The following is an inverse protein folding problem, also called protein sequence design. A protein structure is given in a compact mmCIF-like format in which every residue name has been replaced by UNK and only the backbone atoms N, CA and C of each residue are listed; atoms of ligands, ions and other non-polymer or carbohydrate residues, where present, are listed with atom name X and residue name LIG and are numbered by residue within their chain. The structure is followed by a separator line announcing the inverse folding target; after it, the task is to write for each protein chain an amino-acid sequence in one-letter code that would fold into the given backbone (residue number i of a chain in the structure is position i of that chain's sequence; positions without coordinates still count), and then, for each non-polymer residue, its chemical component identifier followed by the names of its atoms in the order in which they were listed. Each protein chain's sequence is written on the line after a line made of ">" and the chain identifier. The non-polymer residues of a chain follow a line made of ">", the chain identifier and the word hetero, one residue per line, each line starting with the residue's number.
data_IF_585544008441
#
_entry.id   IF_585544008441
#
_cell.length_a   1.000
_cell.length_b   1.000
_cell.length_c   1.000
_cell.angle_alpha   90.00
_cell.angle_beta   90.00
_cell.angle_gamma   90.00
#
_symmetry.space_group_name_H-M   'P 1'
#
loop_
_entity.id
_entity.type
_entity.pdbx_description
1 polymer ?
#
# COMPACT_ATOMS: atom_id res chain seq x y z
N UNK A 1 27.53 68.59 -4.26
CA UNK A 1 27.00 67.28 -3.65
C UNK A 1 26.66 66.01 -4.37
N UNK A 2 27.47 66.04 -5.60
CA UNK A 2 26.86 64.59 -6.51
C UNK A 2 27.68 63.70 -6.49
N UNK A 3 29.23 63.79 -6.12
CA UNK A 3 30.08 62.96 -6.48
C UNK A 3 30.18 61.84 -5.35
N UNK A 4 30.04 62.63 -4.03
CA UNK A 4 30.17 62.06 -2.53
C UNK A 4 29.12 60.49 -2.66
N UNK A 5 27.55 61.05 -3.02
CA UNK A 5 27.01 59.58 -2.93
C UNK A 5 27.00 58.44 -4.02
N UNK A 6 28.06 58.45 -5.20
CA UNK A 6 28.16 57.56 -6.37
C UNK A 6 29.32 56.53 -5.13
N UNK A 7 30.01 57.15 -4.85
CA UNK A 7 31.37 56.12 -3.97
C UNK A 7 30.51 55.42 -2.66
N UNK A 8 29.42 56.03 -2.18
CA UNK A 8 29.41 54.84 -0.98
C UNK A 8 28.07 53.62 -1.46
N UNK A 9 27.84 53.83 -2.83
CA UNK A 9 26.99 52.67 -2.89
C UNK A 9 27.82 51.64 -4.05
N UNK A 10 28.62 52.06 -4.44
CA UNK A 10 29.81 51.31 -5.10
C UNK A 10 30.58 50.11 -3.76
N UNK A 11 30.50 50.99 -2.46
CA UNK A 11 31.48 50.23 -1.87
C UNK A 11 30.12 49.16 -0.91
N UNK A 12 29.16 49.66 -0.92
CA UNK A 12 28.17 49.03 -0.15
C UNK A 12 28.05 47.69 -1.23
N UNK A 13 27.83 48.33 -2.69
CA UNK A 13 27.54 46.82 -3.27
C UNK A 13 28.83 45.85 -3.23
N UNK A 14 29.97 46.11 -3.18
CA UNK A 14 31.31 45.32 -3.00
C UNK A 14 30.77 44.18 -1.57
N UNK A 15 30.52 44.61 -0.84
CA UNK A 15 30.57 44.38 0.62
C UNK A 15 29.27 43.71 0.85
N UNK A 16 28.28 43.73 0.01
CA UNK A 16 27.45 42.88 0.01
C UNK A 16 27.24 41.32 -0.69
N UNK A 17 27.97 41.67 -1.96
CA UNK A 17 28.97 40.47 -2.52
C UNK A 17 29.66 40.01 -2.11
N UNK A 18 30.45 40.14 -1.39
CA UNK A 18 31.70 39.48 -0.43
C UNK A 18 31.10 38.73 0.38
N UNK A 19 29.89 39.27 1.63
CA UNK A 19 29.16 38.83 2.57
C UNK A 19 28.30 37.37 1.81
N UNK A 20 27.53 37.55 0.69
CA UNK A 20 26.67 36.52 0.26
C UNK A 20 27.80 35.39 -0.39
N UNK A 21 28.82 35.75 -1.07
CA UNK A 21 29.96 34.88 -1.55
C UNK A 21 30.66 33.93 -0.35
N UNK A 22 30.65 34.55 0.72
CA UNK A 22 30.99 33.87 2.27
C UNK A 22 30.12 32.52 2.81
N UNK A 23 29.15 33.27 2.52
CA UNK A 23 27.90 32.70 2.70
C UNK A 23 27.75 30.97 2.36
N UNK A 24 27.99 31.15 1.08
CA UNK A 24 27.78 30.07 0.07
C UNK A 24 29.30 29.08 0.24
N UNK A 25 29.96 29.61 0.94
CA UNK A 25 31.14 28.45 0.99
C UNK A 25 30.97 27.53 2.12
N UNK A 26 30.49 27.95 3.10
CA UNK A 26 30.08 27.22 4.22
C UNK A 26 28.83 26.09 4.35
N UNK A 27 28.64 26.20 3.25
CA UNK A 27 27.52 24.94 2.66
C UNK A 27 27.94 23.96 3.34
N UNK A 28 28.49 22.77 4.02
CA UNK A 28 28.65 21.60 4.02
C UNK A 28 28.04 21.18 2.99
N UNK A 29 29.05 20.18 1.75
CA UNK A 29 28.17 19.13 1.54
C UNK A 29 27.44 17.94 2.24
N UNK A 30 25.83 18.66 2.81
CA UNK A 30 25.57 17.07 3.13
C UNK A 30 25.88 16.18 2.11
N UNK A 31 26.64 15.32 2.16
CA UNK A 31 26.83 13.97 1.74
C UNK A 31 25.49 13.44 1.83
N UNK A 32 24.42 13.50 0.84
CA UNK A 32 23.21 12.94 0.39
C UNK A 32 23.73 11.24 0.97
N UNK A 33 23.57 11.10 2.54
CA UNK A 33 23.52 9.62 2.41
C UNK A 33 22.63 8.70 2.17
N UNK A 34 23.19 7.83 0.86
CA UNK A 34 22.60 6.99 0.05
C UNK A 34 21.85 6.12 1.38
N UNK A 35 20.66 5.86 0.93
CA UNK A 35 19.33 4.76 1.50
C UNK A 35 20.83 3.03 1.12
N UNK A 36 20.85 2.81 2.08
CA UNK A 36 21.76 1.49 2.20
C UNK A 36 21.19 0.38 1.04
N UNK A 37 21.53 0.59 0.06
CA UNK A 37 21.00 -0.29 -1.18
C UNK A 37 21.24 -1.96 -1.15
N UNK A 38 21.84 -2.06 -0.08
CA UNK A 38 22.20 -3.87 0.25
C UNK A 38 20.85 -4.41 0.91
N UNK A 39 20.05 -3.67 2.06
CA UNK A 39 19.10 -3.97 2.75
C UNK A 39 17.71 -3.05 1.76
N UNK A 40 17.84 -2.17 1.31
CA UNK A 40 16.35 -1.65 0.57
C UNK A 40 15.97 -1.74 -0.60
N UNK A 41 14.96 -1.97 -1.32
CA UNK A 41 15.14 -1.73 -2.61
C UNK A 41 14.89 -0.16 -3.29
N UNK A 42 15.25 -0.17 -4.63
CA UNK A 42 15.69 1.14 -5.70
C UNK A 42 14.09 1.35 -6.15
N UNK A 43 13.95 1.54 -6.80
CA UNK A 43 12.63 2.00 -7.96
C UNK A 43 12.57 1.30 -8.87
N UNK A 44 11.48 -0.11 -8.85
CA UNK A 44 11.67 -0.94 -9.40
C UNK A 44 10.24 -1.05 -10.32
N UNK A 45 10.14 -2.09 -11.31
CA UNK A 45 8.97 -2.56 -11.60
C UNK A 45 9.09 -4.01 -12.38
N UNK A 46 8.20 -4.74 -11.94
CA UNK A 46 8.26 -6.36 -12.01
C UNK A 46 6.84 -6.13 -13.13
N UNK A 47 7.79 -6.98 -14.17
CA UNK A 47 6.56 -7.07 -15.08
C UNK A 47 6.21 -8.68 -15.19
N UNK A 48 6.58 -9.71 -14.69
CA UNK A 48 6.76 -11.47 -14.27
C UNK A 48 7.03 -11.67 -15.87
N UNK A 49 8.15 -11.29 -16.47
CA UNK A 49 8.31 -12.18 -17.84
C UNK A 49 9.23 -12.79 -18.02
N UNK A 50 9.73 -13.49 -17.15
CA UNK A 50 10.70 -14.52 -16.73
C UNK A 50 9.98 -15.80 -15.86
N UNK A 51 10.51 -16.80 -15.64
CA UNK A 51 9.75 -18.13 -14.64
C UNK A 51 10.31 -17.67 -13.30
N UNK A 52 11.26 -16.56 -13.09
CA UNK A 52 11.36 -16.28 -11.95
C UNK A 52 11.66 -14.56 -11.89
N UNK A 53 10.89 -13.86 -10.98
CA UNK A 53 10.45 -12.90 -10.88
C UNK A 53 11.82 -12.19 -10.44
N UNK A 54 12.48 -10.55 -11.04
CA UNK A 54 13.41 -10.28 -10.21
C UNK A 54 13.56 -9.80 -9.26
N UNK A 55 12.01 -8.93 -8.81
CA UNK A 55 12.50 -8.45 -7.68
C UNK A 55 11.43 -9.40 -6.19
N UNK A 56 11.16 -9.93 -6.67
CA UNK A 56 10.50 -10.90 -5.82
C UNK A 56 10.96 -12.37 -5.31
N UNK A 57 10.81 -12.73 -4.19
CA UNK A 57 10.69 -14.28 -3.77
C UNK A 57 9.50 -14.62 -3.90
N UNK A 58 9.34 -15.77 -3.79
CA UNK A 58 8.02 -16.58 -4.57
C UNK A 58 7.79 -17.43 -3.22
N UNK A 59 7.07 -17.45 -2.12
CA UNK A 59 6.39 -18.03 -0.74
C UNK A 59 4.84 -19.08 -0.61
N UNK A 60 5.42 -20.47 -0.26
CA UNK A 60 4.14 -20.75 0.39
C UNK A 60 4.01 -22.25 -0.05
N UNK A 61 2.70 -22.96 -0.02
CA UNK A 61 2.85 -24.58 -0.22
C UNK A 61 1.69 -24.37 -1.12
N UNK A 62 1.73 -23.66 -1.98
CA UNK A 62 0.59 -23.98 -2.91
C UNK A 62 0.81 -23.56 -4.38
N UNK A 63 0.32 -23.98 -5.02
CA UNK A 63 0.85 -23.51 -6.65
C UNK A 63 0.76 -22.35 -6.78
N UNK A 64 1.81 -21.49 -7.44
CA UNK A 64 1.90 -20.20 -8.38
C UNK A 64 2.30 -20.47 -9.29
N UNK A 65 2.06 -20.17 -10.75
CA UNK A 65 2.00 -20.54 -12.19
C UNK A 65 2.61 -19.39 -12.83
N UNK A 66 3.71 -18.92 -13.38
CA UNK A 66 3.67 -17.91 -14.62
C UNK A 66 3.69 -18.51 -15.62
N UNK A 67 2.80 -17.62 -16.81
CA UNK A 67 2.48 -17.99 -18.31
C UNK A 67 2.91 -16.36 -18.64
N UNK A 68 3.74 -16.89 -19.99
CA UNK A 68 4.69 -15.84 -20.38
C UNK A 68 3.75 -15.53 -21.54
N UNK A 69 3.33 -14.77 -22.02
CA UNK A 69 2.73 -14.25 -23.16
C UNK A 69 0.96 -14.78 -23.75
N UNK A 70 0.61 -15.20 -22.11
CA UNK A 70 -0.98 -15.84 -21.94
C UNK A 70 -1.74 -14.44 -22.34
N UNK A 71 -2.66 -14.39 -23.31
CA UNK A 71 -3.06 -13.17 -23.48
C UNK A 71 -4.33 -13.52 -22.14
N UNK A 72 -4.31 -12.92 -21.44
CA UNK A 72 -5.40 -12.67 -20.63
C UNK A 72 -6.38 -12.35 -20.91
N UNK A 73 -7.75 -12.60 -20.46
CA UNK A 73 -8.83 -12.95 -20.97
C UNK A 73 -9.69 -11.10 -20.81
N UNK A 74 -8.90 -10.15 -20.84
CA UNK A 74 -9.36 -8.77 -20.55
C UNK A 74 -7.85 -7.71 -21.60
N UNK A 75 -6.58 -8.70 -21.96
CA UNK A 75 -5.79 -7.74 -22.29
C UNK A 75 -4.80 -8.64 -23.42
N UNK A 76 -4.82 -8.26 -24.65
CA UNK A 76 -3.72 -9.37 -25.35
C UNK A 76 -2.25 -8.74 -25.60
N UNK A 77 -1.20 -10.06 -25.07
CA UNK A 77 -0.59 -10.17 -25.27
C UNK A 77 0.77 -9.02 -24.18
N UNK A 78 0.24 -9.14 -22.87
CA UNK A 78 0.51 -9.25 -21.53
C UNK A 78 0.87 -10.52 -21.04
N UNK A 79 2.01 -10.46 -20.13
CA UNK A 79 3.10 -11.54 -19.99
C UNK A 79 1.84 -11.36 -18.29
N UNK A 80 1.85 -12.34 -17.41
CA UNK A 80 1.07 -12.33 -16.04
C UNK A 80 1.98 -13.47 -15.35
N UNK A 81 2.09 -12.80 -13.80
CA UNK A 81 1.90 -14.09 -12.86
C UNK A 81 0.75 -14.47 -12.61
N UNK A 82 0.66 -15.91 -12.48
CA UNK A 82 -0.74 -16.14 -12.14
C UNK A 82 -0.78 -17.26 -10.34
N UNK A 83 -1.31 -16.81 -9.82
CA UNK A 83 -1.42 -17.37 -8.56
C UNK A 83 -3.04 -18.58 -8.20
N UNK A 84 -2.60 -19.28 -7.50
CA UNK A 84 -3.98 -20.71 -7.33
C UNK A 84 -3.80 -20.71 -6.10
N UNK A 85 -5.21 -20.93 -5.36
CA UNK A 85 -5.23 -21.07 -4.19
C UNK A 85 -6.00 -22.82 -4.54
N UNK A 86 -5.10 -24.01 -3.83
CA UNK A 86 -6.20 -25.13 -4.54
C UNK A 86 -6.87 -25.28 -3.67
N UNK A 87 -7.39 -26.21 -3.86
CA UNK A 87 -8.88 -27.31 -2.88
C UNK A 87 -8.09 -27.26 -1.82
N UNK A 88 -8.53 -27.05 -0.62
CA UNK A 88 -8.72 -27.79 0.59
C UNK A 88 -9.42 -28.17 1.29
N UNK A 89 -9.10 -29.30 2.08
CA UNK A 89 -10.11 -30.04 3.24
C UNK A 89 -10.47 -29.59 4.25
N UNK A 90 -10.33 -28.02 4.66
CA UNK A 90 -10.82 -26.94 5.81
C UNK A 90 -10.27 -25.61 5.27
N UNK A 91 -11.69 -25.68 5.94
CA UNK A 91 -11.64 -23.49 5.86
C UNK A 91 -10.85 -23.18 6.85
N UNK A 92 -10.31 -22.11 6.71
CA UNK A 92 -9.63 -20.67 7.32
C UNK A 92 -7.94 -21.45 7.43
N UNK A 93 -7.63 -22.33 6.68
CA UNK A 93 -6.07 -22.84 6.77
C UNK A 93 -5.14 -21.63 7.03
N UNK A 94 -5.44 -20.29 6.48
CA UNK A 94 -5.08 -18.75 6.59
C UNK A 94 -3.57 -19.32 6.04
N UNK A 95 -3.43 -19.39 4.80
CA UNK A 95 -2.31 -19.75 4.30
C UNK A 95 -2.71 -19.94 2.72
N UNK A 96 -2.08 -19.53 1.91
CA UNK A 96 -1.77 -19.67 0.38
C UNK A 96 -0.14 -19.23 -0.49
N UNK A 97 -0.45 -18.79 -1.55
CA UNK A 97 1.05 -18.92 -2.46
C UNK A 97 1.23 -16.86 -1.68
N UNK A 98 2.56 -16.75 -1.81
CA UNK A 98 2.76 -15.50 -1.51
C UNK A 98 4.05 -14.99 -2.45
N UNK A 99 3.92 -13.57 -2.78
CA UNK A 99 5.18 -13.35 -2.86
C UNK A 99 5.59 -11.99 -2.44
N UNK A 100 6.74 -12.02 -2.34
CA UNK A 100 7.47 -10.84 -1.26
C UNK A 100 8.50 -10.07 -1.75
N UNK A 101 8.71 -8.94 -1.59
CA UNK A 101 9.92 -8.29 -2.39
C UNK A 101 11.62 -8.75 -1.33
N UNK A 102 12.90 -8.96 -2.48
CA UNK A 102 13.68 -10.08 -1.72
C UNK A 102 14.50 -8.66 -0.68
N UNK A 103 14.26 -7.64 -1.03
CA UNK A 103 14.83 -6.45 0.26
C UNK A 103 13.50 -5.16 1.02
N UNK A 104 13.81 -4.67 1.97
CA UNK A 104 13.08 -3.79 2.61
C UNK A 104 12.39 -2.99 1.41
N UNK A 105 11.16 -2.71 1.32
CA UNK A 105 10.73 -1.15 0.89
C UNK A 105 10.31 -0.08 2.91
N UNK A 106 10.08 1.14 1.79
CA UNK A 106 9.99 1.99 3.32
C UNK A 106 8.60 3.02 2.62
N UNK A 107 8.80 4.19 3.26
CA UNK A 107 8.19 5.24 2.20
C UNK A 107 8.19 5.36 0.63
N UNK A 108 6.81 5.36 0.41
CA UNK A 108 6.98 5.26 -1.28
C UNK A 108 5.54 5.37 -1.56
N UNK A 109 5.61 5.12 -3.05
CA UNK A 109 4.46 4.80 -4.46
C UNK A 109 4.31 3.55 -4.35
N UNK A 110 3.65 2.47 -4.22
CA UNK A 110 3.42 1.22 -4.17
C UNK A 110 2.38 0.97 -5.22
N UNK A 111 2.52 0.19 -6.29
CA UNK A 111 1.00 0.17 -7.32
C UNK A 111 1.50 -1.18 -8.14
N UNK A 112 0.23 -1.83 -8.16
CA UNK A 112 0.03 -3.08 -8.77
C UNK A 112 -1.12 -3.22 -9.90
N UNK A 113 -1.20 -3.86 -10.73
CA UNK A 113 -2.21 -4.03 -11.73
C UNK A 113 -2.56 -5.45 -12.05
N UNK A 114 -3.55 -6.18 -11.25
CA UNK A 114 -4.08 -7.60 -10.96
C UNK A 114 -5.64 -7.15 -11.52
N UNK A 115 -6.05 -8.74 -11.43
CA UNK A 115 -7.44 -9.02 -11.73
C UNK A 115 -7.75 -10.60 -10.80
N UNK A 116 -8.52 -10.29 -9.66
CA UNK A 116 -8.77 -11.23 -9.05
C UNK A 116 -9.61 -12.21 -9.01
N UNK A 117 -10.07 -13.25 -8.93
CA UNK A 117 -10.52 -14.36 -9.87
C UNK A 117 -12.06 -14.25 -9.49
N UNK A 118 -12.93 -14.62 -11.22
CA UNK A 118 -13.95 -14.70 -10.77
C UNK A 118 -14.84 -16.26 -10.67
N UNK A 119 -15.57 -15.91 -9.01
CA UNK A 119 -15.93 -17.09 -8.49
C UNK A 119 -17.32 -16.95 -7.88
N UNK A 120 -18.24 -15.73 -8.15
CA UNK A 120 -19.12 -15.27 -7.35
C UNK A 120 -20.46 -16.59 -8.14
N UNK A 121 -20.30 -16.51 -9.07
CA UNK A 121 -21.35 -17.41 -9.80
C UNK A 121 -21.34 -19.42 -9.46
N UNK A 122 -19.86 -19.48 -8.93
CA UNK A 122 -19.36 -21.06 -9.12
C UNK A 122 -19.77 -21.29 -7.50
N UNK A 123 -19.39 -20.52 -6.88
CA UNK A 123 -18.56 -20.83 -5.50
C UNK A 123 -19.07 -19.19 -4.05
N UNK A 124 -20.00 -18.83 -4.35
CA UNK A 124 -20.55 -17.57 -3.73
C UNK A 124 -20.05 -17.53 -2.21
N UNK A 125 -19.59 -18.81 -1.59
CA UNK A 125 -19.62 -18.08 -0.18
C UNK A 125 -17.84 -18.80 0.33
N UNK A 126 -17.18 -19.00 -0.94
CA UNK A 126 -15.71 -18.91 -0.71
C UNK A 126 -14.88 -18.27 0.02
N UNK A 127 -14.33 -18.60 1.11
CA UNK A 127 -13.56 -18.02 2.11
C UNK A 127 -12.17 -17.79 1.78
N UNK A 128 -11.94 -17.13 0.83
CA UNK A 128 -10.60 -16.49 0.30
C UNK A 128 -10.26 -15.14 -0.34
N UNK A 129 -9.10 -14.39 0.48
CA UNK A 129 -8.67 -13.28 0.46
C UNK A 129 -7.55 -13.00 -0.47
N UNK A 130 -7.88 -12.57 -1.44
CA UNK A 130 -6.25 -11.82 -1.93
C UNK A 130 -6.11 -10.55 -0.91
N UNK A 131 -4.87 -10.28 -0.85
CA UNK A 131 -3.91 -9.48 -0.07
C UNK A 131 -2.94 -8.51 -0.99
N UNK A 132 -3.06 -7.13 -1.22
CA UNK A 132 -2.08 -6.62 -2.05
C UNK A 132 -1.36 -5.73 -0.85
N UNK A 133 -0.60 -5.50 -0.29
CA UNK A 133 -0.23 -4.90 0.97
C UNK A 133 1.58 -5.11 1.13
N UNK A 134 1.90 -4.32 2.35
CA UNK A 134 3.21 -4.56 3.10
C UNK A 134 2.82 -4.98 4.24
N UNK A 135 4.15 -5.74 4.92
CA UNK A 135 3.43 -6.43 6.26
C UNK A 135 4.94 -6.65 6.51
N UNK A 136 5.62 -6.29 7.78
CA UNK A 136 6.51 -6.93 8.72
C UNK A 136 6.54 -6.26 10.45
N UNK A 137 6.44 -7.17 10.91
CA UNK A 137 7.00 -6.96 12.07
C UNK A 137 8.51 -6.46 12.73
N UNK A 138 8.06 -5.11 13.23
CA UNK A 138 9.78 -5.01 13.80
C UNK A 138 9.31 -4.65 15.01
N UNK A 139 10.89 -4.61 16.15
CA UNK A 139 10.66 -5.37 17.34
C UNK A 139 10.77 -4.09 18.44
N UNK A 140 11.03 -2.67 18.02
CA UNK A 140 10.49 -1.83 18.18
C UNK A 140 9.16 -1.08 17.80
N UNK A 141 9.31 -0.62 16.95
CA UNK A 141 7.71 -0.06 16.27
C UNK A 141 6.91 -0.89 15.99
N UNK A 142 6.78 -2.48 16.40
CA UNK A 142 5.71 -3.01 16.11
C UNK A 142 5.40 -3.65 14.62
N UNK A 143 3.90 -3.55 14.29
CA UNK A 143 3.16 -3.94 12.97
C UNK A 143 3.36 -3.13 12.52
N UNK A 144 4.05 -2.92 11.07
CA UNK A 144 4.17 -2.13 9.36
C UNK A 144 3.13 -2.74 8.88
N UNK A 145 2.16 -2.69 8.57
CA UNK A 145 0.87 -3.27 7.84
C UNK A 145 0.09 -2.31 7.05
N UNK A 146 0.20 -2.20 5.50
CA UNK A 146 -0.94 -1.60 4.61
C UNK A 146 -1.30 -2.06 3.74
N UNK A 147 -3.08 -2.54 3.68
CA UNK A 147 -3.73 -3.55 2.77
C UNK A 147 -4.44 -2.86 1.74
N UNK A 148 -4.34 -3.26 0.40
CA UNK A 148 -5.61 -4.16 -0.30
C UNK A 148 -6.38 -5.42 -0.09
N UNK A 149 -7.59 -5.61 -0.04
CA UNK A 149 -7.68 -6.63 0.22
C UNK A 149 -9.30 -6.83 -0.30
N UNK A 150 -9.43 -7.92 -1.25
CA UNK A 150 -10.95 -8.72 -1.44
C UNK A 150 -10.93 -9.93 -1.31
N UNK A 151 -12.06 -9.93 -0.55
CA UNK A 151 -12.99 -11.38 -0.31
C UNK A 151 -13.20 -11.74 -2.23
N UNK A 152 -12.84 -12.54 -2.18
CA UNK A 152 -13.02 -12.91 -4.06
C UNK A 152 -14.47 -13.27 -4.02
N UNK A 153 -15.42 -13.80 -2.84
CA UNK A 153 -16.85 -14.21 -3.33
C UNK A 153 -17.74 -13.04 -3.44
N UNK A 154 -17.17 -11.90 -3.07
CA UNK A 154 -17.64 -10.29 -3.27
C UNK A 154 -16.63 -9.17 -4.22
N UNK A 155 -16.23 -9.58 -4.69
CA UNK A 155 -15.30 -8.66 -5.71
C UNK A 155 -15.19 -7.19 -5.90
N UNK A 156 -16.96 -6.77 -6.00
CA UNK A 156 -16.95 -5.75 -5.92
C UNK A 156 -16.79 -4.76 -4.77
N UNK A 157 -16.16 -5.14 -3.77
CA UNK A 157 -16.10 -4.55 -2.30
C UNK A 157 -14.56 -4.34 -2.36
N UNK A 158 -13.84 -3.31 -1.64
CA UNK A 158 -12.49 -3.21 -1.60
C UNK A 158 -12.36 -2.74 -0.03
N UNK A 159 -11.72 -3.39 0.37
CA UNK A 159 -10.92 -3.46 1.75
C UNK A 159 -9.82 -2.44 1.81
N UNK A 160 -9.15 -1.23 2.45
CA UNK A 160 -7.92 -0.95 2.71
C UNK A 160 -8.30 -0.44 3.76
N UNK A 161 -7.00 -0.39 4.46
CA UNK A 161 -6.40 -0.38 5.78
C UNK A 161 -4.70 -0.51 6.31
N UNK A 162 -4.75 -0.45 7.53
CA UNK A 162 -3.28 -0.27 8.52
C UNK A 162 -3.41 -1.11 9.34
N UNK A 163 -2.44 -2.18 9.87
CA UNK A 163 -2.48 -3.15 10.96
C UNK A 163 -1.52 -2.18 11.72
N UNK A 164 -1.23 -1.81 12.76
CA UNK A 164 0.15 -1.45 13.60
C UNK A 164 0.04 -1.89 14.95
N UNK A 165 0.99 -1.36 15.71
CA UNK A 165 1.05 -1.72 17.47
C UNK A 165 1.80 -2.67 17.70
N UNK A 166 2.49 -2.82 18.85
CA UNK A 166 3.33 -4.06 18.92
C UNK A 166 2.95 -5.36 19.00
N UNK A 167 1.36 -5.76 19.15
CA UNK A 167 0.64 -6.91 19.23
C UNK A 167 0.23 -7.42 18.08
N UNK A 168 0.16 -6.29 17.15
CA UNK A 168 -0.38 -6.35 15.30
C UNK A 168 -1.96 -6.53 16.16
N UNK A 169 -2.58 -5.75 16.59
CA UNK A 169 -4.29 -5.54 17.17
C UNK A 169 -4.62 -4.27 17.52
N UNK A 170 -3.92 -3.04 16.54
CA UNK A 170 -4.57 -1.52 16.28
C UNK A 170 -4.61 -1.41 14.60
N UNK A 171 -5.76 -0.97 14.36
CA UNK A 171 -5.92 -0.95 12.57
C UNK A 171 -6.86 0.43 12.81
N UNK A 172 -6.74 0.67 11.70
CA UNK A 172 -7.73 1.62 11.00
C UNK A 172 -8.50 1.13 9.25
N UNK A 173 -9.27 1.14 9.08
CA UNK A 173 -9.70 0.52 7.76
C UNK A 173 -11.51 1.33 7.47
N UNK A 174 -11.01 1.03 6.04
CA UNK A 174 -12.20 1.22 5.30
C UNK A 174 -13.01 0.40 4.60
N UNK A 175 -14.50 -0.07 3.89
CA UNK A 175 -14.70 -0.80 3.02
C UNK A 175 -15.85 -0.06 2.33
N UNK A 176 -15.17 -0.08 0.93
CA UNK A 176 -15.57 0.65 -0.12
C UNK A 176 -16.59 -0.43 -0.89
N UNK A 177 -18.01 0.35 -1.16
CA UNK A 177 -18.86 -0.43 -2.83
C UNK A 177 -18.30 0.47 -4.06
N UNK A 178 -17.03 0.47 -4.53
CA UNK A 178 -17.02 1.29 -5.71
C UNK A 178 -18.00 1.51 -7.15
N UNK A 179 -18.16 0.30 -7.00
CA UNK A 179 -20.06 0.47 -8.30
C UNK A 179 -20.87 1.63 -8.00
N UNK A 180 -20.96 1.48 -6.57
CA UNK A 180 -21.61 2.38 -6.11
C UNK A 180 -21.04 4.13 -5.68
N UNK A 181 -19.81 4.14 -5.94
CA UNK A 181 -19.05 5.25 -4.88
C UNK A 181 -19.49 5.26 -3.46
N UNK A 182 -19.50 4.24 -2.98
CA UNK A 182 -20.32 4.20 -1.48
C UNK A 182 -19.17 3.65 -0.54
N UNK A 183 -19.00 4.84 0.52
CA UNK A 183 -17.86 4.23 1.88
C UNK A 183 -19.22 3.23 2.89
N UNK A 184 -18.76 2.06 2.96
CA UNK A 184 -19.58 1.56 3.71
C UNK A 184 -19.43 1.67 5.33
N UNK A 185 -18.31 1.73 5.43
CA UNK A 185 -18.20 2.57 6.91
C UNK A 185 -16.34 2.55 6.77
N UNK A 186 -16.06 3.00 8.01
CA UNK A 186 -14.63 3.50 8.30
C UNK A 186 -14.80 3.18 9.76
N UNK A 187 -13.50 2.58 10.35
CA UNK A 187 -13.33 2.05 11.50
C UNK A 187 -11.71 2.14 11.99
N UNK A 188 -11.78 2.38 13.43
CA UNK A 188 -10.33 1.55 14.40
C UNK A 188 -10.67 0.83 15.36
N UNK A 189 -9.68 0.27 15.72
CA UNK A 189 -9.41 -0.92 16.35
C UNK A 189 -8.21 -0.27 17.63
N UNK A 190 -7.83 -0.26 18.78
CA UNK A 190 -7.11 -0.09 19.52
C UNK A 190 -7.13 -0.97 20.76
N UNK A 191 -5.82 -1.25 20.72
CA UNK A 191 -5.17 -1.76 22.27
C UNK A 191 -6.28 -1.51 23.84
N UNK A 192 -6.31 -0.30 23.76
CA UNK A 192 -6.90 0.39 24.53
C UNK A 192 -8.28 -0.21 24.87
N UNK A 193 -8.57 -0.45 23.94
CA UNK A 193 -10.64 -0.91 23.28
C UNK A 193 -10.70 -2.06 23.80
N UNK A 194 -9.48 -2.94 24.13
CA UNK A 194 -10.08 -4.31 23.99
C UNK A 194 -9.78 -5.23 22.96
N UNK A 195 -9.52 -4.59 21.71
CA UNK A 195 -9.99 -5.10 20.91
C UNK A 195 -11.42 -5.02 20.00
N UNK A 196 -12.13 -3.83 20.53
CA UNK A 196 -13.34 -3.85 19.43
C UNK A 196 -12.90 -2.45 18.36
N UNK A 197 -13.97 -2.54 17.27
CA UNK A 197 -14.28 -1.78 16.77
C UNK A 197 -14.60 -0.96 16.55
N UNK A 198 -14.32 0.53 16.26
CA UNK A 198 -15.39 1.78 16.32
C UNK A 198 -15.45 2.76 15.55
N UNK A 199 -16.40 3.82 15.22
CA UNK A 199 -16.20 4.53 14.25
C UNK A 199 -15.11 5.44 14.59
N UNK A 200 -14.41 5.92 13.25
CA UNK A 200 -13.06 6.72 13.25
C UNK A 200 -13.04 7.92 13.27
N UNK A 201 -12.59 8.78 14.27
CA UNK A 201 -12.95 10.05 14.21
C UNK A 201 -11.38 11.01 14.56
N UNK A 202 -10.90 11.90 14.10
CA UNK A 202 -9.90 12.86 14.11
C UNK A 202 -9.12 12.64 12.68
N UNK A 203 -9.48 12.07 11.70
CA UNK A 203 -9.27 12.03 10.32
C UNK A 203 -9.37 13.65 9.33
N UNK A 204 -8.55 14.49 8.96
CA UNK A 204 -8.49 15.18 7.89
C UNK A 204 -8.69 14.69 6.21
N UNK A 205 -8.21 15.12 5.41
CA UNK A 205 -8.50 15.38 3.99
C UNK A 205 -9.20 13.89 3.50
N UNK A 206 -9.64 13.35 4.12
CA UNK A 206 -10.59 12.02 3.78
C UNK A 206 -11.81 12.43 2.47
N UNK A 207 -12.24 11.63 1.57
CA UNK A 207 -13.21 12.30 0.67
C UNK A 207 -14.73 11.43 1.69
N UNK A 208 -15.49 12.17 1.79
CA UNK A 208 -16.76 11.58 1.82
C UNK A 208 -17.58 10.87 1.53
N UNK A 209 -17.59 10.97 -0.47
CA UNK A 209 -17.75 9.98 -1.13
C UNK A 209 -16.86 9.75 -2.31
N UNK A 210 -17.31 8.87 -2.69
CA UNK A 210 -16.16 8.23 -3.49
C UNK A 210 -16.54 8.17 -5.17
N UNK A 211 -15.83 8.34 -6.64
CA UNK A 211 -16.60 8.62 -7.64
C UNK A 211 -16.70 7.04 -7.88
N UNK A 212 -17.73 6.77 -8.46
CA UNK A 212 -18.82 5.89 -8.62
C UNK A 212 -17.86 5.37 -9.61
N UNK A 213 -17.44 3.48 -10.30
CA UNK A 213 -16.78 3.21 -11.59
C UNK A 213 -18.47 2.17 -11.79
N UNK A 214 -19.26 2.94 -12.85
CA UNK A 214 -20.12 1.84 -13.35
C UNK A 214 -19.96 0.40 -13.47
N UNK A 215 -20.39 -0.55 -12.99
CA UNK A 215 -19.84 -2.04 -13.30
C UNK A 215 -18.26 -2.40 -12.94
N UNK A 216 -17.83 -1.99 -11.48
CA UNK A 216 -16.84 -2.19 -11.08
C UNK A 216 -16.92 -3.34 -10.20
N UNK A 217 -15.76 -4.33 -10.82
CA UNK A 217 -15.93 -5.78 -10.38
C UNK A 217 -14.39 -6.09 -10.67
N UNK A 218 -13.41 -6.56 -9.70
CA UNK A 218 -11.93 -6.57 -9.69
C UNK A 218 -12.10 -7.75 -10.02
N UNK A 219 -12.95 -8.74 -10.61
CA UNK A 219 -12.67 -10.28 -11.29
C UNK A 219 -12.86 -9.67 -12.31
N UNK A 220 -13.49 -8.49 -13.11
CA UNK A 220 -13.79 -9.06 -14.95
C UNK A 220 -12.94 -7.94 -15.44
N UNK A 221 -11.62 -7.58 -14.68
CA UNK A 221 -10.55 -7.15 -15.75
C UNK A 221 -9.42 -6.46 -14.51
N UNK A 222 -8.27 -6.38 -15.46
CA UNK A 222 -7.63 -6.05 -14.96
C UNK A 222 -7.72 -4.31 -14.31
N UNK A 223 -7.31 -3.91 -13.10
CA UNK A 223 -7.32 -2.49 -12.27
C UNK A 223 -5.91 -2.36 -11.69
N UNK A 224 -5.59 -0.79 -11.72
CA UNK A 224 -4.38 -0.42 -11.20
C UNK A 224 -4.94 0.33 -9.88
N UNK A 225 -3.95 -0.13 -8.84
CA UNK A 225 -4.05 0.00 -7.58
C UNK A 225 -2.75 0.65 -6.68
N UNK A 226 -3.31 1.29 -6.25
CA UNK A 226 -2.16 1.70 -5.77
C UNK A 226 -2.44 2.64 -4.23
N UNK A 227 -0.61 2.93 -3.76
CA UNK A 227 -0.92 3.74 -2.01
C UNK A 227 0.54 4.52 -2.28
N UNK A 228 0.28 5.74 -1.59
CA UNK A 228 1.44 6.73 -1.35
C UNK A 228 1.13 6.80 0.28
N UNK A 229 2.89 6.31 0.54
CA UNK A 229 2.78 6.31 2.11
C UNK A 229 4.22 7.12 2.63
N UNK A 230 3.29 8.20 3.62
CA UNK A 230 4.37 9.11 3.96
C UNK A 230 4.40 8.83 5.12
N UNK A 231 5.53 9.58 6.09
CA UNK A 231 5.36 9.24 7.72
C UNK A 231 4.26 9.61 8.45
N UNK A 232 3.51 10.65 7.84
CA UNK A 232 2.22 11.40 8.82
C UNK A 232 0.93 11.23 7.70
N UNK A 233 1.07 9.93 7.09
CA UNK A 233 0.02 10.20 5.36
C UNK A 233 -0.23 8.97 5.18
N UNK A 234 -1.85 8.75 4.66
CA UNK A 234 -1.33 7.79 3.74
C UNK A 234 -2.34 7.53 2.94
N UNK A 235 -2.57 7.37 1.26
CA UNK A 235 -3.38 7.71 0.46
C UNK A 235 -3.77 6.55 -0.48
N UNK A 236 -4.55 5.75 -0.04
CA UNK A 236 -5.23 4.82 -1.15
C UNK A 236 -5.92 5.28 -2.67
N UNK A 237 -5.68 4.58 -4.00
CA UNK A 237 -6.33 5.27 -4.93
C UNK A 237 -6.36 4.18 -5.75
N UNK A 238 -6.91 4.08 -6.79
CA UNK A 238 -6.69 3.48 -7.97
C UNK A 238 -7.29 4.30 -9.15
N UNK A 239 -6.65 3.74 -10.75
CA UNK A 239 -6.46 4.80 -11.91
C UNK A 239 -8.23 3.93 -12.30
N UNK A 240 -8.65 4.81 -13.07
CA UNK A 240 -10.20 4.82 -13.59
C UNK A 240 -9.71 3.94 -15.16
N UNK A 241 -10.47 3.04 -15.43
CA UNK A 241 -9.87 2.46 -16.05
C UNK A 241 -10.21 2.87 -17.89
N UNK A 242 -11.15 3.79 -17.84
CA UNK A 242 -11.32 4.78 -18.65
C UNK A 242 -10.63 6.23 -19.12
N UNK A 243 -10.96 6.69 -18.07
CA UNK A 243 -10.24 8.05 -18.03
C UNK A 243 -9.02 7.87 -17.41
N UNK A 244 -8.07 7.05 -17.35
CA UNK A 244 -6.81 7.05 -16.20
C UNK A 244 -6.79 7.83 -15.26
N UNK A 245 -7.53 8.79 -14.87
CA UNK A 245 -7.61 9.26 -13.79
C UNK A 245 -7.72 8.66 -12.58
N UNK A 246 -6.81 9.28 -11.05
CA UNK A 246 -6.71 8.48 -9.69
C UNK A 246 -8.05 8.88 -9.20
N UNK A 247 -8.31 7.67 -8.27
CA UNK A 247 -9.65 8.06 -7.84
C UNK A 247 -9.10 7.95 -6.33
N UNK A 248 -9.35 8.58 -5.57
CA UNK A 248 -8.93 8.55 -4.24
C UNK A 248 -10.33 7.67 -3.45
N UNK A 249 -9.77 6.61 -2.71
CA UNK A 249 -10.19 5.73 -1.88
C UNK A 249 -10.38 6.28 -0.99
N UNK A 250 -8.97 6.38 0.01
CA UNK A 250 -8.84 7.17 1.11
C UNK A 250 -8.02 8.24 1.62
N UNK A 251 -7.68 9.39 1.59
CA UNK A 251 -6.57 9.94 2.41
C UNK A 251 -6.67 10.03 3.52
N UNK A 252 -5.99 9.28 4.32
CA UNK A 252 -5.72 8.87 5.34
C UNK A 252 -4.96 10.18 6.38
N UNK A 253 -5.31 10.68 7.03
CA UNK A 253 -4.17 11.97 7.64
C UNK A 253 -4.99 12.55 8.80
N UNK A 254 -4.41 11.64 10.10
CA UNK A 254 -4.75 12.20 11.63
C UNK A 254 -4.12 13.24 11.75
N UNK A 255 -5.47 13.94 12.61
CA UNK A 255 -5.35 15.29 12.65
C UNK A 255 -4.26 15.51 13.85
N UNK A 256 -4.04 14.14 15.07
CA UNK A 256 -2.71 14.23 15.93
C UNK A 256 -2.21 12.52 15.82
N UNK A 257 -1.56 12.75 17.04
CA UNK A 257 -0.77 11.31 17.52
C UNK A 257 -1.46 10.53 18.47
N UNK A 258 -2.83 11.52 18.06
CA UNK A 258 -3.50 10.59 19.37
C UNK A 258 -5.33 10.05 18.80
N UNK A 259 -5.38 9.41 18.22
CA UNK A 259 -6.61 8.85 17.24
C UNK A 259 -7.50 8.62 17.81
N UNK A 260 -8.52 9.39 18.11
CA UNK A 260 -9.72 9.15 19.05
C UNK A 260 -9.92 9.07 20.42
N UNK A 261 -8.39 10.06 20.67
CA UNK A 261 -8.03 10.06 21.89
C UNK A 261 -7.36 8.87 22.75
N UNK A 262 -6.75 8.33 21.93
CA UNK A 262 -6.20 6.90 22.05
C UNK A 262 -4.04 7.69 22.19
N UNK A 263 -3.64 8.66 23.10
CA UNK A 263 -2.14 8.54 22.83
C UNK A 263 -1.21 7.43 22.29
N UNK A 264 -0.35 8.25 21.12
CA UNK A 264 0.73 7.09 21.21
C UNK A 264 -0.69 6.24 19.26
N UNK A 265 -1.48 6.34 19.16
CA UNK A 265 -1.86 5.58 17.99
C UNK A 265 -2.55 6.71 17.00
N UNK A 266 -1.63 7.01 16.11
CA UNK A 266 -1.99 7.71 14.96
C UNK A 266 -2.42 6.57 13.95
N UNK A 267 -2.34 5.10 13.31
CA UNK A 267 -2.75 4.15 12.68
C UNK A 267 -1.76 4.34 11.41
N UNK A 268 -0.48 5.24 11.49
CA UNK A 268 0.18 5.21 10.27
C UNK A 268 1.40 4.32 10.67
N UNK A 269 1.57 3.17 9.96
CA UNK A 269 3.15 1.96 9.96
C UNK A 269 3.82 3.29 9.90
N UNK A 270 4.79 2.74 10.18
CA UNK A 270 6.41 3.49 10.76
C UNK A 270 7.69 2.90 10.20
N UNK A 271 7.65 1.60 10.19
CA UNK A 271 9.14 1.04 10.55
C UNK A 271 8.82 0.35 8.50
N UNK A 272 10.09 0.04 8.19
CA UNK A 272 10.24 -0.48 6.50
C UNK A 272 10.33 -2.00 6.78
N UNK A 273 9.71 -2.52 5.94
CA UNK A 273 8.55 -3.23 5.86
C UNK A 273 8.51 -4.52 4.35
N UNK A 274 8.40 -4.98 4.29
CA UNK A 274 8.30 -6.11 2.70
C UNK A 274 6.78 -5.83 1.93
N UNK A 275 7.07 -5.75 0.53
CA UNK A 275 6.34 -5.20 -0.07
C UNK A 275 5.39 -6.80 -0.48
N UNK A 276 4.14 -7.15 -0.38
CA UNK A 276 3.83 -8.51 -0.52
C UNK A 276 2.34 -8.44 -1.69
N UNK A 277 2.03 -9.68 -2.36
CA UNK A 277 0.76 -10.17 -2.78
C UNK A 277 -0.12 -11.18 -2.16
N UNK A 278 -0.45 -11.54 -1.70
CA UNK A 278 -0.77 -12.63 -1.83
C UNK A 278 -2.58 -13.16 -2.15
N UNK A 279 -2.31 -14.79 -1.32
CA UNK A 279 -3.95 -15.24 -1.93
C UNK A 279 -4.07 -16.41 -0.92
N UNK A 280 -4.94 -16.29 0.11
CA UNK A 280 -5.20 -16.88 1.05
C UNK A 280 -6.48 -17.44 1.24
N UNK A 281 -7.00 -18.20 2.73
CA UNK A 281 -8.24 -18.67 2.74
C UNK A 281 -8.29 -18.68 4.47
N UNK A 282 -9.58 -17.72 3.81
CA UNK A 282 -10.63 -17.56 5.62
C UNK A 282 -11.71 -18.29 5.81
N UNK A 283 -11.82 -18.51 6.99
CA UNK A 283 -13.24 -18.72 7.69
C UNK A 283 -14.15 -17.80 8.44
N UNK A 284 -13.25 -16.63 8.29
CA UNK A 284 -13.83 -15.74 9.14
C UNK A 284 -13.80 -14.28 8.68
N UNK A 285 -14.34 -14.06 7.69
CA UNK A 285 -14.06 -12.70 7.07
C UNK A 285 -15.21 -11.43 8.00
N UNK A 286 -13.93 -10.34 8.45
CA UNK A 286 -15.07 -9.56 9.71
C UNK A 286 -15.89 -8.36 9.09
N UNK A 287 -16.45 -8.52 7.52
CA UNK A 287 -17.28 -8.13 7.03
C UNK A 287 -18.31 -8.06 7.08
N UNK A 288 -19.44 -7.55 7.38
CA UNK A 288 -20.84 -8.12 7.54
C UNK A 288 -20.74 -7.52 6.02
N UNK A 289 -20.73 -8.93 5.22
CA UNK A 289 -21.30 -8.60 4.19
C UNK A 289 -21.55 -10.07 3.67
N UNK A 290 -22.67 -9.63 3.01
CA UNK A 290 -23.33 -11.66 2.73
C UNK A 290 -22.88 -11.58 1.30
N UNK A 291 -21.31 -12.78 1.15
CA UNK A 291 -21.43 -13.88 1.43
C UNK A 291 -20.97 -14.29 2.80
N UNK A 292 -21.19 -15.04 3.27
CA UNK A 292 -20.65 -15.98 4.40
C UNK A 292 -18.79 -16.40 4.27
N UNK A 293 -18.34 -16.55 3.34
CA UNK A 293 -17.28 -16.72 3.93
C UNK A 293 -16.66 -17.75 3.88
N UNK A 294 -17.34 -19.08 4.35
CA UNK A 294 -16.91 -19.83 5.26
C UNK A 294 -16.36 -21.32 4.61
N UNK A 295 -16.18 -21.27 2.86
CA UNK A 295 -16.62 -22.53 2.12
C UNK A 295 -14.76 -22.53 1.67
N UNK A 296 -14.16 -23.52 2.00
CA UNK A 296 -13.10 -23.99 1.37
C UNK A 296 -12.46 -23.75 -0.09
N UNK A 297 -12.19 -23.85 -0.97
CA UNK A 297 -12.03 -23.64 -2.87
C UNK A 297 -12.40 -25.18 -3.16
N UNK A 298 -13.73 -24.93 -3.84
CA UNK A 298 -13.54 -26.08 -4.67
C UNK A 298 -12.85 -26.09 -5.32
N UNK A 299 -12.34 -25.54 -6.47
CA UNK A 299 -11.22 -25.59 -7.46
C UNK A 299 -10.29 -24.43 -7.17
N UNK A 300 -9.23 -24.81 -8.10
CA UNK A 300 -7.74 -24.28 -8.00
C UNK A 300 -8.25 -22.82 -9.11
N UNK A 301 -8.95 -21.69 -8.07
CA UNK A 301 -8.78 -20.04 -8.82
C UNK A 301 -7.86 -19.48 -8.49
N UNK A 302 -7.39 -18.68 -9.79
CA UNK A 302 -6.28 -18.07 -10.15
C UNK A 302 -6.64 -16.29 -10.09
N UNK A 303 -5.61 -16.02 -9.27
CA UNK A 303 -4.93 -15.02 -9.19
C UNK A 303 -4.23 -14.02 -10.11
N UNK A 304 -4.53 -13.10 -11.23
CA UNK A 304 -3.39 -13.02 -12.43
C UNK A 304 -2.94 -11.26 -11.82
N UNK A 305 -1.73 -11.46 -12.13
CA UNK A 305 -1.15 -9.97 -11.82
C UNK A 305 -0.24 -9.66 -13.02
N UNK A 306 -0.44 -8.22 -13.41
CA UNK A 306 0.24 -7.90 -14.78
C UNK A 306 1.93 -7.49 -14.66
N UNK A 307 1.35 -6.51 -13.54
CA UNK A 307 2.62 -6.03 -12.98
C UNK A 307 2.58 -5.50 -11.33
N UNK A 308 3.78 -5.21 -10.72
CA UNK A 308 4.18 -4.21 -9.49
C UNK A 308 5.02 -3.53 -9.55
N UNK A 309 5.09 -2.48 -9.18
CA UNK A 309 5.81 -1.15 -8.84
C UNK A 309 6.16 -0.72 -7.91
N UNK A 310 7.56 0.16 -7.54
CA UNK A 310 7.89 0.23 -6.30
C UNK A 310 8.48 1.82 -6.86
N UNK A 311 8.27 3.20 -5.85
CA UNK A 311 9.29 4.59 -6.31
C UNK A 311 9.38 4.95 -4.85
N UNK A 312 10.34 4.41 -4.37
CA UNK A 312 10.79 5.38 -2.52
C UNK A 312 10.70 6.79 -2.44
N UNK A 313 10.05 7.59 -1.91
CA UNK A 313 10.34 8.28 -1.10
C UNK A 313 11.93 8.60 -0.54
N UNK A 314 12.91 8.74 -0.74
CA UNK A 314 13.65 8.44 -0.33
C UNK A 314 14.63 9.77 0.63
N UNK A 315 14.22 10.71 0.76
CA UNK A 315 14.44 12.27 1.31
C UNK A 315 13.63 11.28 2.72
N UNK A 316 12.28 11.15 2.61
CA UNK A 316 11.72 10.92 4.02
C UNK A 316 11.96 9.42 4.78
N UNK A 317 12.10 8.48 3.74
CA UNK A 317 12.87 7.45 4.44
C UNK A 317 13.82 7.19 5.19
N UNK A 318 14.90 8.09 4.51
CA UNK A 318 16.11 8.57 5.50
C UNK A 318 16.22 9.39 6.30
N UNK A 319 15.69 10.12 6.60
CA UNK A 319 14.47 11.32 7.56
C UNK A 319 14.67 10.08 8.66
N UNK A 320 13.78 9.11 8.36
CA UNK A 320 13.24 8.54 9.36
C UNK A 320 13.94 7.58 10.08
N UNK A 321 14.43 7.03 9.61
CA UNK A 321 15.81 6.20 9.55
C UNK A 321 16.35 6.61 10.44
N UNK A 322 17.26 7.52 10.24
CA UNK A 322 18.12 8.58 10.85
C UNK A 322 17.71 9.03 12.41
N UNK A 323 16.60 9.79 12.32
CA UNK A 323 15.81 10.08 13.33
C UNK A 323 15.80 9.01 14.40
N UNK A 324 15.01 7.83 13.90
CA UNK A 324 14.84 6.95 15.07
C UNK A 324 15.98 5.73 15.02
N UNK A 325 16.95 6.08 14.81
CA UNK A 325 18.24 5.15 15.05
C UNK A 325 17.81 3.75 14.40
N UNK A 326 17.12 3.30 13.30
CA UNK A 326 16.74 1.98 12.53
C UNK A 326 17.86 1.39 12.06
N UNK A 327 17.95 0.07 12.70
CA UNK A 327 18.97 -0.71 12.19
C UNK A 327 18.60 -2.05 11.98
#
# INVERSE_FOLDING_TARGET
>A
MSRLFQLNHIIMRKVIFTLCAALLMAGGTASAQSVDTDRFMDTFIENFNSDRPEFFNCHGTYNYRYYPNVPSLSEKGSDVMVMRIDPTTKAGAGRGPEIGTKKLTHFGTYTARIRVPDVKKVQPNIGAVVGYFTYRMDKTFGLSEIDFEWLIADPTLIYVGTWTGPNANQRVGRTIDLAKGKILYTIYRSDADGNRNHNITGIGNQPETITAIPDYDASKRFYTYGFDWHPDRLTWWLVHPTTNEKIILWDYQPESSALNGVEGFDGIPKSPTTYLLNYWHTNNWPVDTNPKSIEAPAYPYALEIDWMKYEPFVEESQTWITENNWQ
#
